data_IF_907990139913
#
_entry.id   IF_907990139913
#
_cell.length_a   1.000
_cell.length_b   1.000
_cell.length_c   1.000
_cell.angle_alpha   90.00
_cell.angle_beta   90.00
_cell.angle_gamma   90.00
#
_symmetry.space_group_name_H-M   'P 1'
#
loop_
_entity.id
_entity.type
_entity.pdbx_description
1 polymer ?
#
# COMPACT_ATOMS: atom_id res chain seq x y z
N UNK A 1 13.93 51.81 1.21
CA UNK A 1 12.59 51.36 0.46
C UNK A 1 12.47 49.67 0.53
N UNK A 2 13.53 48.75 1.22
CA UNK A 2 12.54 48.19 1.81
C UNK A 2 10.67 47.55 1.41
N UNK A 3 11.59 45.78 1.56
CA UNK A 3 10.99 44.91 1.57
C UNK A 3 9.42 44.59 0.13
N UNK A 4 9.82 43.71 -0.71
CA UNK A 4 8.69 43.00 -1.57
C UNK A 4 8.79 41.44 -0.60
N UNK A 5 8.91 40.96 0.55
CA UNK A 5 8.61 39.68 0.83
C UNK A 5 7.30 39.31 0.28
N UNK A 6 7.09 39.23 -0.98
CA UNK A 6 5.73 39.00 -1.37
C UNK A 6 5.18 37.30 -1.71
N UNK A 7 4.83 36.90 -0.23
CA UNK A 7 3.83 35.64 0.21
C UNK A 7 4.08 34.93 -1.05
N UNK A 8 4.66 34.11 -1.21
CA UNK A 8 4.61 32.62 -1.67
C UNK A 8 3.78 31.70 -0.83
N UNK A 9 2.21 32.04 -0.47
CA UNK A 9 1.77 31.20 0.15
C UNK A 9 1.29 30.13 -0.36
N UNK A 10 2.65 29.14 -0.72
CA UNK A 10 2.80 27.62 -1.54
C UNK A 10 1.20 27.03 -0.69
N UNK A 11 0.15 27.33 -1.63
CA UNK A 11 -1.30 26.68 -0.55
C UNK A 11 -0.74 25.48 -0.68
N UNK A 12 -0.41 24.56 0.59
CA UNK A 12 -0.09 23.47 0.64
C UNK A 12 -1.59 21.97 0.37
N UNK A 13 -1.51 22.50 -1.23
CA UNK A 13 -2.32 21.35 -1.81
C UNK A 13 -2.43 19.82 -0.49
N UNK A 14 -3.73 19.66 -0.05
CA UNK A 14 -4.00 18.13 0.71
C UNK A 14 -2.93 17.21 0.19
N UNK A 15 -2.32 16.50 0.52
CA UNK A 15 -1.28 15.43 0.25
C UNK A 15 -2.41 14.37 -0.29
N UNK A 16 -2.19 13.83 -1.42
CA UNK A 16 -3.24 13.00 -1.77
C UNK A 16 -3.20 11.46 -1.47
N UNK A 17 -4.40 11.18 -0.54
CA UNK A 17 -4.97 10.45 0.30
C UNK A 17 -3.60 9.18 0.21
N UNK A 18 -2.80 8.85 0.99
CA UNK A 18 -2.08 7.74 0.50
C UNK A 18 -3.11 6.50 0.43
N UNK A 19 -2.51 6.28 -0.78
CA UNK A 19 -3.31 4.44 -1.12
C UNK A 19 -3.16 3.77 -0.02
N UNK A 20 -4.24 2.97 0.30
CA UNK A 20 -4.30 1.86 1.21
C UNK A 20 -3.44 0.60 0.75
N UNK A 21 -2.76 0.31 1.59
CA UNK A 21 -1.82 -0.79 1.29
C UNK A 21 -2.82 -2.46 0.92
N UNK A 22 -2.62 -3.12 -0.35
CA UNK A 22 -3.17 -3.53 -1.01
C UNK A 22 -4.11 -4.80 0.13
N UNK A 23 -5.27 -5.16 0.51
CA UNK A 23 -6.15 -5.19 1.47
C UNK A 23 -5.87 -6.91 1.95
N UNK A 24 -4.88 -7.67 1.15
CA UNK A 24 -4.57 -8.98 1.14
C UNK A 24 -3.34 -9.37 0.61
N UNK A 25 -2.45 -10.68 1.28
CA UNK A 25 -1.19 -11.02 0.47
C UNK A 25 -1.65 -11.48 -0.88
N UNK A 26 -2.33 -11.87 -1.10
CA UNK A 26 -2.68 -12.17 -2.75
C UNK A 26 -3.44 -10.69 -3.83
N UNK A 27 -3.72 -9.55 -3.20
CA UNK A 27 -3.07 -8.42 -3.86
C UNK A 27 -2.04 -7.88 -3.71
N UNK A 28 -1.41 -8.03 -2.69
CA UNK A 28 -0.22 -7.77 -2.69
C UNK A 28 0.94 -8.62 -3.23
N UNK A 29 0.90 -9.90 -3.54
CA UNK A 29 1.41 -10.57 -4.76
C UNK A 29 1.16 -10.22 -6.14
N UNK A 30 -0.39 -9.68 -6.50
CA UNK A 30 -0.48 -9.37 -7.66
C UNK A 30 0.11 -7.61 -7.90
N UNK A 31 0.63 -7.07 -6.64
CA UNK A 31 1.27 -5.95 -7.14
C UNK A 31 2.12 -5.71 -7.60
N UNK A 32 3.32 -6.65 -6.64
CA UNK A 32 4.93 -6.84 -6.92
C UNK A 32 4.75 -7.07 -8.44
N UNK A 33 3.84 -8.64 -8.72
CA UNK A 33 3.95 -8.91 -10.21
C UNK A 33 3.80 -7.89 -11.15
N UNK A 34 2.77 -6.55 -11.01
CA UNK A 34 2.75 -5.57 -11.95
C UNK A 34 3.76 -4.91 -12.19
N UNK A 35 4.73 -4.36 -10.64
CA UNK A 35 5.63 -3.74 -10.87
C UNK A 35 6.96 -4.31 -11.38
N UNK A 36 7.16 -5.77 -11.38
CA UNK A 36 7.98 -6.57 -12.04
C UNK A 36 8.39 -6.52 -13.30
N UNK A 37 6.60 -6.33 -14.13
CA UNK A 37 6.74 -6.44 -15.76
C UNK A 37 6.92 -4.68 -15.87
N UNK A 38 6.79 -4.07 -14.83
CA UNK A 38 6.94 -2.44 -15.35
C UNK A 38 8.29 -2.03 -15.18
N UNK A 39 9.59 -2.96 -14.53
CA UNK A 39 10.69 -3.06 -14.29
C UNK A 39 11.35 -3.48 -15.84
N UNK A 40 10.51 -4.76 -15.70
CA UNK A 40 11.53 -5.68 -17.42
C UNK A 40 11.05 -4.43 -18.52
N UNK A 41 9.69 -4.15 -18.79
CA UNK A 41 9.62 -3.09 -19.49
C UNK A 41 10.19 -2.02 -20.11
N UNK A 42 10.64 -1.36 -18.70
CA UNK A 42 11.83 -0.06 -18.87
C UNK A 42 13.28 -0.61 -18.77
N UNK A 43 13.37 -1.83 -18.64
CA UNK A 43 15.33 -2.44 -18.97
C UNK A 43 15.03 -2.66 -20.38
N UNK A 44 14.14 -3.30 -21.11
CA UNK A 44 13.78 -3.70 -22.07
C UNK A 44 13.83 -1.98 -23.62
N UNK A 45 13.29 -0.96 -22.78
CA UNK A 45 13.29 0.34 -23.56
C UNK A 45 14.58 0.53 -23.91
N UNK A 46 15.21 0.26 -22.92
CA UNK A 46 16.60 0.45 -22.99
C UNK A 46 17.52 -0.35 -24.53
N UNK A 47 17.08 -1.93 -23.99
CA UNK A 47 17.80 -2.59 -24.87
C UNK A 47 17.47 -2.91 -25.92
N UNK A 48 16.25 -2.11 -26.93
CA UNK A 48 15.47 -2.32 -27.63
C UNK A 48 14.66 -3.64 -28.00
N UNK A 49 14.59 -4.24 -27.41
CA UNK A 49 13.85 -5.88 -27.46
C UNK A 49 13.38 -6.54 -25.98
N UNK A 50 12.41 -6.22 -25.80
CA UNK A 50 11.82 -6.77 -24.60
C UNK A 50 12.29 -8.44 -24.05
N UNK A 51 12.35 -8.76 -23.13
CA UNK A 51 12.61 -10.15 -22.66
C UNK A 51 10.74 -11.15 -23.19
N UNK A 52 11.49 -12.11 -23.81
CA UNK A 52 10.31 -13.05 -24.01
C UNK A 52 8.93 -13.08 -23.10
N UNK A 53 9.48 -13.35 -21.63
CA UNK A 53 8.70 -13.27 -20.37
C UNK A 53 7.37 -12.12 -20.29
N UNK A 54 8.13 -10.89 -20.93
CA UNK A 54 7.13 -9.49 -20.71
C UNK A 54 5.71 -9.43 -21.71
N UNK A 55 6.18 -10.82 -22.97
CA UNK A 55 5.35 -10.45 -24.16
C UNK A 55 3.82 -11.47 -23.05
N UNK A 56 4.11 -12.30 -22.14
CA UNK A 56 3.06 -12.70 -21.74
C UNK A 56 2.64 -12.12 -20.31
N UNK A 57 1.77 -10.96 -20.40
CA UNK A 57 1.20 -10.05 -19.18
C UNK A 57 0.79 -10.88 -18.49
N UNK A 58 -0.35 -11.53 -18.61
CA UNK A 58 -1.29 -12.57 -18.03
C UNK A 58 -0.36 -12.88 -16.86
N UNK A 59 1.33 -13.36 -17.46
CA UNK A 59 1.84 -14.09 -15.76
C UNK A 59 1.84 -13.29 -14.62
N UNK A 60 1.61 -11.84 -14.93
CA UNK A 60 2.35 -10.30 -13.97
C UNK A 60 1.03 -9.88 -13.59
N UNK A 61 -0.55 -10.99 -13.07
CA UNK A 61 -1.67 -10.10 -12.77
C UNK A 61 -2.40 -9.16 -13.45
N UNK A 62 -2.30 -9.68 -15.16
CA UNK A 62 -3.25 -8.84 -15.45
C UNK A 62 -3.90 -10.19 -16.37
N UNK A 63 -5.72 -9.45 -16.58
CA UNK A 63 -6.42 -10.29 -17.04
C UNK A 63 -6.59 -9.63 -18.93
N UNK A 64 -6.90 -10.91 -19.51
CA UNK A 64 -6.82 -10.12 -21.25
C UNK A 64 -8.03 -10.55 -21.65
N UNK A 65 -8.71 -9.11 -21.39
CA UNK A 65 -10.23 -9.99 -22.21
C UNK A 65 -10.44 -9.97 -23.93
N UNK A 66 -10.04 -10.60 -25.06
CA UNK A 66 -9.98 -9.74 -25.76
C UNK A 66 -9.04 -9.13 -26.13
N UNK A 67 -9.55 -7.32 -26.30
CA UNK A 67 -8.69 -6.01 -26.61
C UNK A 67 -9.04 -5.46 -25.33
N UNK A 68 -9.48 -5.48 -24.02
CA UNK A 68 -9.09 -5.24 -23.27
C UNK A 68 -8.33 -5.39 -21.91
N UNK A 69 -7.49 -4.80 -21.62
CA UNK A 69 -6.32 -5.16 -20.47
C UNK A 69 -7.00 -4.81 -18.85
N UNK A 70 -7.27 -5.77 -18.43
CA UNK A 70 -7.20 -5.23 -17.13
C UNK A 70 -6.62 -5.77 -15.71
N UNK A 71 -6.38 -5.10 -14.91
CA UNK A 71 -5.51 -5.28 -13.94
C UNK A 71 -6.54 -6.48 -12.94
N UNK A 72 -5.47 -7.71 -12.95
CA UNK A 72 -6.40 -9.04 -11.96
C UNK A 72 -6.22 -8.67 -10.50
N UNK A 73 -7.67 -8.60 -9.94
CA UNK A 73 -7.60 -8.46 -8.50
C UNK A 73 -8.11 -10.05 -7.65
N UNK A 74 -7.42 -9.57 -6.51
CA UNK A 74 -7.87 -10.83 -5.87
C UNK A 74 -9.67 -10.76 -5.31
N UNK A 75 -10.72 -11.75 -5.40
CA UNK A 75 -11.76 -11.80 -4.45
C UNK A 75 -11.31 -12.24 -2.91
N UNK A 76 -10.44 -12.21 -2.93
CA UNK A 76 -10.14 -13.09 -1.52
C UNK A 76 -10.95 -11.99 -0.76
N UNK A 77 -11.35 -12.63 0.80
CA UNK A 77 -11.81 -11.73 1.64
C UNK A 77 -10.52 -10.75 2.47
N UNK A 78 -11.10 -9.43 2.44
CA UNK A 78 -9.53 -8.69 3.12
C UNK A 78 -9.76 -9.43 4.49
N UNK A 79 -10.37 -9.99 5.32
CA UNK A 79 -10.55 -10.69 6.16
C UNK A 79 -11.48 -11.39 6.82
N UNK A 80 -11.20 -12.64 7.41
CA UNK A 80 -12.74 -13.27 8.05
C UNK A 80 -13.81 -12.79 8.14
N UNK A 81 -14.93 -12.75 8.26
CA UNK A 81 -16.05 -11.71 8.38
C UNK A 81 -16.44 -11.92 10.03
N UNK A 82 -16.20 -12.95 10.48
CA UNK A 82 -15.94 -12.91 11.55
C UNK A 82 -15.24 -11.83 13.05
N UNK A 83 -13.84 -11.26 12.05
CA UNK A 83 -12.94 -10.18 12.36
C UNK A 83 -13.78 -8.89 11.85
N UNK A 84 -14.62 -8.63 11.16
CA UNK A 84 -14.77 -7.29 10.10
C UNK A 84 -15.95 -7.04 11.40
N UNK A 85 -16.79 -7.87 11.71
CA UNK A 85 -17.77 -8.16 12.76
C UNK A 85 -17.28 -6.91 14.39
N UNK A 86 -16.31 -7.78 14.79
CA UNK A 86 -15.62 -7.56 16.32
C UNK A 86 -14.58 -5.83 15.58
N UNK A 87 -14.18 -5.91 14.45
CA UNK A 87 -13.75 -4.03 14.57
C UNK A 87 -15.33 -3.18 13.89
N UNK A 88 -15.92 -3.44 13.49
CA UNK A 88 -17.69 -2.85 13.33
C UNK A 88 -18.30 -2.28 14.32
N UNK A 89 -18.29 -3.27 15.60
CA UNK A 89 -18.35 -3.21 16.61
C UNK A 89 -17.25 -1.91 17.66
N UNK A 90 -16.50 -1.82 17.60
CA UNK A 90 -15.69 -0.47 18.01
C UNK A 90 -15.94 1.10 17.86
N UNK A 91 -16.79 1.25 17.17
CA UNK A 91 -17.82 2.64 16.76
C UNK A 91 -18.73 2.98 18.40
N UNK A 92 -18.67 2.29 19.38
CA UNK A 92 -18.64 2.26 20.85
C UNK A 92 -17.85 1.76 21.60
N UNK A 93 -16.54 1.60 21.28
CA UNK A 93 -15.14 1.53 22.51
C UNK A 93 -14.45 2.91 22.11
N UNK A 94 -14.80 3.92 23.70
CA UNK A 94 -14.66 4.96 23.90
C UNK A 94 -13.10 4.99 23.77
N UNK A 95 -12.62 6.43 23.48
CA UNK A 95 -11.16 7.14 22.49
C UNK A 95 -10.24 6.58 23.48
N UNK A 96 -10.20 5.99 24.52
CA UNK A 96 -9.29 6.04 25.59
C UNK A 96 -8.61 4.77 25.36
N UNK A 97 -9.14 3.85 24.57
CA UNK A 97 -8.45 2.08 24.76
C UNK A 97 -7.32 1.92 23.68
N UNK A 98 -7.78 2.96 23.03
CA UNK A 98 -6.26 2.66 22.12
C UNK A 98 -5.00 3.33 22.53
N UNK A 99 -4.88 4.40 23.24
CA UNK A 99 -4.00 5.10 23.75
C UNK A 99 -2.95 3.88 24.65
N UNK A 100 -4.04 3.19 25.75
CA UNK A 100 -3.52 2.11 26.29
C UNK A 100 -2.62 1.32 25.73
N UNK A 101 -3.44 0.41 24.40
CA UNK A 101 -2.63 -0.17 24.09
C UNK A 101 -1.01 -0.18 23.11
N UNK A 102 -1.45 1.33 22.58
CA UNK A 102 -0.31 1.90 22.59
C UNK A 102 1.02 1.74 23.27
N UNK A 103 1.01 2.65 24.51
CA UNK A 103 1.62 2.96 25.60
C UNK A 103 1.98 1.44 26.37
N UNK A 104 1.64 0.32 26.11
CA UNK A 104 1.72 -0.71 26.82
C UNK A 104 2.46 -1.48 25.54
N UNK A 105 2.67 -1.26 24.36
CA UNK A 105 3.34 -1.95 23.10
C UNK A 105 5.06 -1.00 23.70
N UNK A 106 4.40 0.00 23.75
CA UNK A 106 5.81 0.94 24.06
C UNK A 106 6.81 0.52 24.98
N UNK A 107 6.29 0.51 26.45
CA UNK A 107 6.75 0.02 27.69
C UNK A 107 7.33 -1.41 26.97
N UNK A 108 6.77 -2.02 27.17
CA UNK A 108 7.13 -3.82 26.84
C UNK A 108 7.95 -4.14 25.87
N UNK A 109 8.13 -3.21 24.45
CA UNK A 109 9.40 -2.97 23.54
C UNK A 109 10.70 -2.62 24.11
N UNK A 110 10.70 -1.34 25.21
CA UNK A 110 11.32 -0.58 25.82
C UNK A 110 12.04 -1.98 26.88
N UNK A 111 11.44 -2.13 27.69
CA UNK A 111 11.98 -3.19 28.50
C UNK A 111 12.54 -4.63 28.03
N UNK A 112 12.44 -4.95 27.25
CA UNK A 112 12.70 -6.04 26.36
C UNK A 112 14.17 -5.80 25.88
N UNK A 113 14.13 -4.68 25.59
CA UNK A 113 15.41 -4.19 24.57
C UNK A 113 16.29 -3.83 25.62
N UNK A 114 16.28 -3.26 27.03
CA UNK A 114 16.85 -2.66 27.83
C UNK A 114 17.29 -4.35 29.09
N UNK A 115 16.56 -5.11 28.68
CA UNK A 115 16.73 -6.56 29.89
C UNK A 115 17.60 -7.74 29.16
N UNK A 116 17.59 -7.92 27.70
CA UNK A 116 17.84 -8.66 26.75
C UNK A 116 19.29 -8.16 25.60
N UNK A 117 19.44 -6.91 25.98
CA UNK A 117 20.86 -6.22 25.12
C UNK A 117 22.22 -5.90 26.23
#
# INVERSE_FOLDING_TARGET
MNDSCAHSYRCHKKPPPLKTLPPTDANLQLHVLRAHLQMLLWKAADQRDPPEEARNIANFGWNIEGSAITPAVSTAPVAPQALLGVVSCSVMMNKYTLHFLVIYIYIYIYIYIYIYI
#
